data_IF_579551277145
#
_entry.id   IF_579551277145
#
_cell.length_a   1.000
_cell.length_b   1.000
_cell.length_c   1.000
_cell.angle_alpha   90.00
_cell.angle_beta   90.00
_cell.angle_gamma   90.00
#
_symmetry.space_group_name_H-M   'P 1'
#
loop_
_entity.id
_entity.type
_entity.pdbx_description
1 polymer ?
#
# COMPACT_ATOMS: atom_id res chain seq x y z
N UNK A 1 29.97 -82.18 31.11
CA UNK A 1 29.77 -80.66 30.59
C UNK A 1 29.01 -80.38 31.60
N UNK A 2 28.61 -79.24 32.07
CA UNK A 2 27.60 -78.60 32.77
C UNK A 2 27.34 -77.12 31.72
N UNK A 3 26.42 -77.06 31.30
CA UNK A 3 26.03 -75.68 30.84
C UNK A 3 24.33 -74.93 31.40
N UNK A 4 24.63 -74.20 32.44
CA UNK A 4 23.93 -73.26 33.03
C UNK A 4 22.85 -72.78 32.17
N UNK A 5 21.27 -72.35 32.86
CA UNK A 5 20.23 -71.31 32.12
C UNK A 5 20.76 -70.89 32.77
N UNK A 6 20.55 -69.32 32.18
CA UNK A 6 20.85 -68.24 32.19
C UNK A 6 19.32 -67.37 31.75
N UNK A 7 18.45 -67.24 33.14
CA UNK A 7 17.26 -66.44 32.88
C UNK A 7 17.38 -65.05 32.45
N UNK A 8 15.94 -64.67 31.79
CA UNK A 8 15.61 -63.48 31.55
C UNK A 8 15.49 -62.37 32.12
N UNK A 9 16.09 -60.81 32.04
CA UNK A 9 15.19 -59.76 32.29
C UNK A 9 14.73 -58.63 30.99
N UNK A 10 13.82 -58.70 30.61
CA UNK A 10 13.36 -57.50 29.46
C UNK A 10 13.03 -56.47 30.96
N UNK A 11 14.17 -55.62 30.54
CA UNK A 11 14.40 -53.89 31.10
C UNK A 11 13.50 -53.26 29.53
N UNK A 12 12.30 -52.99 30.23
CA UNK A 12 11.98 -51.98 29.19
C UNK A 12 12.08 -50.39 29.90
N UNK A 13 13.01 -50.01 28.54
CA UNK A 13 13.71 -48.93 29.08
C UNK A 13 12.21 -47.71 28.39
N UNK A 14 11.55 -46.80 29.66
CA UNK A 14 10.81 -45.83 29.43
C UNK A 14 11.63 -44.43 29.14
N UNK A 15 11.81 -44.59 27.93
CA UNK A 15 12.22 -42.88 27.42
C UNK A 15 11.62 -41.83 27.61
N UNK A 16 11.58 -40.95 28.47
CA UNK A 16 10.93 -39.81 28.50
C UNK A 16 11.58 -39.16 27.05
N UNK A 17 10.48 -38.94 26.21
CA UNK A 17 9.93 -38.65 24.95
C UNK A 17 10.11 -36.88 25.47
N UNK A 18 10.83 -35.62 25.14
CA UNK A 18 11.20 -34.97 24.84
C UNK A 18 9.73 -33.97 24.09
N UNK A 19 8.55 -33.15 25.04
CA UNK A 19 8.07 -32.94 23.95
C UNK A 19 8.40 -31.76 23.43
N UNK A 20 8.13 -31.40 21.95
CA UNK A 20 8.71 -30.12 21.02
C UNK A 20 8.19 -29.14 21.96
N UNK A 21 8.96 -28.21 22.59
CA UNK A 21 8.99 -27.01 22.50
C UNK A 21 8.34 -26.31 21.15
N UNK A 22 7.17 -26.33 21.24
CA UNK A 22 6.25 -25.38 19.84
C UNK A 22 6.62 -23.90 20.57
N UNK A 23 7.77 -23.19 20.24
CA UNK A 23 7.84 -22.16 21.05
C UNK A 23 6.92 -21.67 19.89
N UNK A 24 5.78 -20.73 20.36
CA UNK A 24 4.88 -19.66 19.58
C UNK A 24 5.80 -18.91 18.95
N UNK A 25 6.37 -18.86 17.50
CA UNK A 25 6.51 -18.13 16.31
C UNK A 25 5.75 -17.08 17.26
N UNK A 26 5.88 -16.10 17.80
CA UNK A 26 5.75 -14.46 17.89
C UNK A 26 5.51 -14.09 16.21
N UNK A 27 4.01 -14.14 15.64
CA UNK A 27 3.77 -13.37 14.79
C UNK A 27 4.63 -12.11 14.85
N UNK A 28 5.52 -11.51 14.71
CA UNK A 28 6.19 -10.16 14.81
C UNK A 28 5.35 -9.43 14.08
N UNK A 29 4.18 -8.69 14.60
CA UNK A 29 3.37 -7.52 14.02
C UNK A 29 4.12 -6.68 13.84
N UNK A 30 4.42 -6.49 12.18
CA UNK A 30 5.48 -5.28 12.05
C UNK A 30 4.83 -4.23 12.25
N UNK A 31 5.59 -3.10 13.18
CA UNK A 31 4.95 -1.95 13.51
C UNK A 31 4.21 -1.09 12.22
N UNK A 32 3.06 -0.57 12.44
CA UNK A 32 2.51 0.00 11.11
C UNK A 32 3.47 0.83 10.62
N UNK A 33 3.75 1.11 9.07
CA UNK A 33 4.39 1.43 8.61
C UNK A 33 4.33 3.36 8.64
N UNK A 34 6.10 4.29 9.06
CA UNK A 34 5.85 5.13 9.44
C UNK A 34 5.33 5.83 8.59
N UNK A 35 4.21 6.84 9.48
CA UNK A 35 3.25 8.29 8.63
C UNK A 35 4.49 8.90 7.82
N UNK A 36 3.71 9.16 6.59
CA UNK A 36 4.28 10.13 5.78
C UNK A 36 4.16 11.44 6.44
N UNK A 37 5.56 11.99 5.39
CA UNK A 37 5.71 13.55 6.09
C UNK A 37 5.45 14.25 4.81
N UNK A 38 5.42 15.69 5.37
CA UNK A 38 4.21 16.77 4.75
C UNK A 38 5.62 17.57 3.94
N UNK A 39 6.63 16.30 3.20
CA UNK A 39 7.73 16.64 2.21
C UNK A 39 7.18 16.85 1.16
N UNK A 40 7.56 17.85 0.39
CA UNK A 40 7.37 17.78 -1.21
C UNK A 40 7.63 16.16 -1.79
N UNK A 41 7.09 15.52 -3.03
CA UNK A 41 7.03 14.36 -3.14
C UNK A 41 8.92 14.02 -4.52
N UNK A 42 9.60 13.19 -3.98
CA UNK A 42 10.70 13.32 -4.84
C UNK A 42 10.22 11.64 -5.68
N UNK A 43 10.26 12.20 -7.17
CA UNK A 43 9.98 10.39 -8.09
C UNK A 43 10.81 9.47 -7.96
N UNK A 44 10.23 8.42 -7.22
CA UNK A 44 11.02 7.09 -7.13
C UNK A 44 10.79 6.72 -6.03
N UNK A 45 10.26 7.52 -4.87
CA UNK A 45 10.42 7.11 -3.92
C UNK A 45 8.62 6.70 -3.26
N UNK A 46 8.93 5.47 -2.62
CA UNK A 46 7.26 5.07 -2.35
C UNK A 46 7.12 5.12 -1.17
N UNK A 47 5.96 5.33 -1.07
CA UNK A 47 4.73 6.48 -0.07
C UNK A 47 3.80 5.51 0.20
N UNK A 48 3.69 4.85 1.62
CA UNK A 48 2.36 4.35 2.19
C UNK A 48 1.55 5.23 2.76
N UNK A 49 0.26 5.22 1.95
CA UNK A 49 -0.95 6.59 2.48
C UNK A 49 -2.37 5.70 2.16
N UNK A 50 -2.96 7.07 2.09
CA UNK A 50 -4.41 6.47 2.32
C UNK A 50 -5.02 7.19 0.22
N UNK A 51 -5.59 6.35 -0.15
CA UNK A 51 -6.30 6.80 -1.57
C UNK A 51 -8.32 6.61 -1.21
N UNK A 52 -8.71 7.63 -1.27
CA UNK A 52 -9.69 7.72 -1.79
C UNK A 52 -10.25 7.54 -3.44
N UNK A 53 -11.35 7.76 -3.71
CA UNK A 53 -11.97 8.17 -5.56
C UNK A 53 -12.78 8.86 -5.19
N UNK A 54 -12.77 9.56 -6.37
CA UNK A 54 -14.02 10.78 -6.39
C UNK A 54 -15.04 10.02 -7.18
N UNK A 55 -16.23 10.50 -6.71
CA UNK A 55 -17.23 9.79 -7.68
C UNK A 55 -17.56 11.08 -9.38
N UNK A 56 -17.67 10.62 -10.11
CA UNK A 56 -17.59 10.76 -11.54
C UNK A 56 -18.96 12.70 -11.23
N UNK A 57 -17.68 13.71 -11.84
CA UNK A 57 -18.87 14.84 -11.72
C UNK A 57 -18.50 15.60 -12.36
N UNK A 58 -18.84 16.73 -12.47
CA UNK A 58 -18.57 18.00 -13.21
C UNK A 58 -17.36 18.38 -13.72
N UNK A 59 -16.14 18.10 -12.71
CA UNK A 59 -14.77 18.80 -12.39
C UNK A 59 -13.97 18.25 -13.66
N UNK A 60 -13.83 18.92 -14.71
CA UNK A 60 -12.87 18.54 -15.80
C UNK A 60 -11.77 18.72 -15.48
N UNK A 61 -11.43 20.12 -14.72
CA UNK A 61 -9.54 20.23 -14.83
C UNK A 61 -9.16 20.36 -13.56
N UNK A 62 -8.28 20.24 -12.99
CA UNK A 62 -7.74 20.28 -11.96
C UNK A 62 -6.46 21.10 -11.84
N UNK A 63 -5.86 21.41 -10.53
CA UNK A 63 -5.22 22.37 -10.38
C UNK A 63 -3.91 22.31 -11.27
N UNK A 64 -3.38 21.43 -12.26
CA UNK A 64 -2.83 21.56 -13.13
C UNK A 64 -3.16 22.27 -14.67
N UNK A 65 -4.39 22.62 -14.66
CA UNK A 65 -4.74 23.56 -15.29
C UNK A 65 -5.05 23.27 -16.99
N UNK A 66 -5.31 21.98 -17.18
CA UNK A 66 -5.78 21.58 -18.36
C UNK A 66 -6.58 20.07 -18.21
N UNK A 67 -7.32 20.39 -19.34
CA UNK A 67 -8.74 19.27 -19.49
C UNK A 67 -8.38 18.13 -19.42
N UNK A 68 -9.05 17.05 -18.60
CA UNK A 68 -8.81 16.10 -18.42
C UNK A 68 -9.92 15.20 -18.68
N UNK A 69 -9.79 13.86 -19.61
CA UNK A 69 -11.18 13.21 -19.66
C UNK A 69 -11.72 12.70 -19.01
N UNK A 70 -13.15 12.38 -19.20
CA UNK A 70 -13.91 11.43 -17.88
C UNK A 70 -13.64 10.65 -17.90
N UNK A 71 -13.14 9.84 -18.34
CA UNK A 71 -12.34 8.34 -18.15
C UNK A 71 -11.55 8.51 -17.84
N UNK A 72 -10.45 8.94 -17.50
CA UNK A 72 -8.86 8.99 -17.51
C UNK A 72 -8.52 8.76 -16.32
N UNK A 73 -7.43 8.03 -16.28
CA UNK A 73 -6.75 7.19 -14.92
C UNK A 73 -6.15 8.72 -14.34
N UNK A 74 -7.04 9.58 -13.45
CA UNK A 74 -6.11 10.46 -13.08
C UNK A 74 -5.79 10.40 -11.55
N UNK A 75 -5.42 11.60 -10.39
CA UNK A 75 -5.04 11.40 -9.43
C UNK A 75 -4.62 12.89 -8.93
N UNK A 76 -5.09 12.90 -7.68
CA UNK A 76 -4.59 14.42 -7.16
C UNK A 76 -3.88 13.92 -5.83
N UNK A 77 -2.93 14.74 -5.86
CA UNK A 77 -1.80 14.53 -4.54
C UNK A 77 -1.96 15.67 -3.46
N UNK A 78 -1.98 15.30 -2.11
CA UNK A 78 -2.47 15.81 -1.06
C UNK A 78 -1.10 17.31 -1.51
N UNK A 79 -2.02 18.63 -0.56
CA UNK A 79 -1.19 19.96 -0.89
C UNK A 79 0.26 20.06 -0.20
N UNK A 80 0.70 19.39 0.68
CA UNK A 80 1.52 19.52 1.16
C UNK A 80 2.85 18.77 0.20
N UNK A 81 2.65 17.56 -0.05
CA UNK A 81 3.18 16.56 -1.15
C UNK A 81 3.72 17.04 -2.35
N UNK A 82 2.06 18.04 -2.75
CA UNK A 82 2.06 18.37 -4.40
C UNK A 82 2.91 19.77 -4.34
N UNK A 83 2.71 20.45 -3.02
CA UNK A 83 4.29 21.27 -2.94
C UNK A 83 4.05 22.40 -4.16
N UNK A 84 2.59 23.04 -4.39
CA UNK A 84 2.45 23.76 -5.63
C UNK A 84 3.39 25.22 -5.28
N UNK A 85 3.63 25.69 -6.39
CA UNK A 85 4.21 27.03 -6.27
C UNK A 85 3.24 28.16 -6.83
N UNK A 86 3.85 29.27 -7.13
CA UNK A 86 3.04 30.59 -7.45
C UNK A 86 2.08 30.70 -8.48
N UNK A 87 2.12 29.24 -9.99
CA UNK A 87 1.40 28.86 -10.36
C UNK A 87 0.94 27.28 -10.34
N UNK A 88 0.34 27.08 -9.85
CA UNK A 88 0.06 24.97 -9.94
C UNK A 88 -0.36 24.67 -11.29
N UNK A 89 -0.23 25.32 -12.19
CA UNK A 89 -0.62 24.75 -13.57
C UNK A 89 0.75 24.31 -13.75
N UNK A 90 2.05 25.23 -13.20
CA UNK A 90 3.61 25.13 -13.84
C UNK A 90 4.40 23.94 -12.96
N UNK A 91 3.27 23.19 -11.78
CA UNK A 91 4.17 22.39 -11.13
C UNK A 91 5.23 21.07 -12.22
N UNK A 92 6.10 20.96 -11.77
CA UNK A 92 6.96 19.73 -12.02
C UNK A 92 6.34 18.39 -11.63
N UNK A 93 5.29 18.31 -11.08
CA UNK A 93 4.45 17.16 -10.95
C UNK A 93 2.99 16.50 -11.63
N UNK A 94 2.62 17.69 -12.14
CA UNK A 94 1.40 17.59 -13.34
C UNK A 94 2.28 17.20 -14.87
N UNK A 95 1.52 15.83 -15.36
CA UNK A 95 1.37 15.03 -16.16
C UNK A 95 2.36 14.08 -16.14
N UNK A 96 3.10 13.88 -14.52
CA UNK A 96 3.85 12.82 -14.30
C UNK A 96 3.03 11.79 -14.03
N UNK A 97 3.45 10.67 -14.37
CA UNK A 97 2.83 9.11 -14.45
C UNK A 97 2.75 9.15 -12.69
N UNK A 98 2.30 8.37 -11.79
CA UNK A 98 2.10 7.46 -10.95
C UNK A 98 1.54 6.03 -10.78
N UNK A 99 2.33 5.50 -10.26
CA UNK A 99 1.70 3.95 -9.62
C UNK A 99 1.27 3.81 -8.70
N UNK A 100 0.22 3.45 -8.64
CA UNK A 100 -0.54 3.16 -6.97
C UNK A 100 -0.88 1.39 -7.38
N UNK A 101 -0.65 1.51 -5.66
CA UNK A 101 -0.60 -0.38 -5.37
C UNK A 101 -1.95 -0.14 -4.57
N UNK A 102 -2.58 -1.41 -4.43
CA UNK A 102 -3.23 -1.49 -3.00
C UNK A 102 -3.49 -3.57 -3.65
N UNK A 103 -3.00 -3.94 -2.35
CA UNK A 103 -3.05 -5.40 -2.38
C UNK A 103 -2.03 -5.93 -3.59
N UNK A 104 -2.13 -7.03 -4.07
CA UNK A 104 -1.26 -6.98 -5.24
C UNK A 104 -1.84 -6.52 -7.08
N UNK A 105 -2.46 -5.51 -6.67
CA UNK A 105 -3.04 -4.91 -8.06
C UNK A 105 -2.26 -3.69 -7.77
N UNK A 106 -1.66 -3.51 -9.27
CA UNK A 106 -1.77 -2.04 -9.54
C UNK A 106 -2.43 -1.03 -10.66
N UNK A 107 -2.17 0.55 -10.38
CA UNK A 107 -3.02 1.10 -11.74
C UNK A 107 -1.87 2.55 -11.94
N UNK A 108 -1.91 2.46 -13.15
CA UNK A 108 -0.98 3.78 -13.56
C UNK A 108 -2.01 4.79 -14.07
N UNK A 109 -1.66 5.84 -13.26
CA UNK A 109 -2.28 7.41 -12.98
C UNK A 109 -1.93 8.56 -13.51
N UNK A 110 -2.14 9.39 -13.81
CA UNK A 110 -1.74 10.91 -14.45
C UNK A 110 -1.90 11.67 -13.31
N UNK A 111 -1.42 12.98 -12.73
CA UNK A 111 -0.97 13.62 -11.86
C UNK A 111 -1.72 14.85 -12.45
N UNK A 112 -3.12 14.85 -12.23
CA UNK A 112 -3.49 16.23 -12.24
C UNK A 112 -4.47 17.67 -11.70
N UNK A 113 -4.08 17.05 -10.17
CA UNK A 113 -4.97 18.40 -9.58
C UNK A 113 -4.35 17.83 -7.92
N UNK A 114 -4.58 18.92 -7.37
CA UNK A 114 -3.76 18.91 -5.86
C UNK A 114 -5.14 18.67 -5.19
N UNK A 115 -5.25 17.89 -3.98
CA UNK A 115 -6.28 17.72 -3.02
C UNK A 115 -5.97 18.77 -1.62
N UNK A 116 -6.91 19.94 -1.77
CA UNK A 116 -6.31 21.17 -0.69
C UNK A 116 -6.55 20.61 0.66
N UNK A 117 -7.66 20.02 0.81
CA UNK A 117 -7.86 19.28 2.58
C UNK A 117 -7.29 18.24 3.18
N UNK A 118 -6.78 17.57 1.70
CA UNK A 118 -6.17 16.01 2.04
C UNK A 118 -4.49 16.02 3.29
N UNK A 119 -4.84 14.83 3.99
CA UNK A 119 -3.36 14.40 4.64
C UNK A 119 -2.20 14.33 4.03
N UNK A 120 -0.71 14.64 4.48
CA UNK A 120 0.20 13.76 4.10
C UNK A 120 0.01 12.44 4.22
N UNK A 121 0.69 11.91 2.12
CA UNK A 121 0.61 10.62 2.32
C UNK A 121 -0.75 9.94 1.74
N UNK A 122 -2.26 11.57 1.41
CA UNK A 122 -3.38 10.98 0.55
C UNK A 122 -3.47 11.48 -0.84
N UNK A 123 -3.90 10.50 -1.54
CA UNK A 123 -4.13 10.67 -2.62
C UNK A 123 -5.54 10.24 -2.86
N UNK A 124 -6.25 11.22 -4.03
CA UNK A 124 -7.74 10.71 -4.55
C UNK A 124 -7.61 10.78 -6.29
N UNK A 125 -7.81 9.53 -6.59
CA UNK A 125 -7.76 9.07 -7.27
C UNK A 125 -9.30 9.06 -7.99
N UNK A 126 -9.41 8.99 -9.50
CA UNK A 126 -10.53 9.30 -10.47
C UNK A 126 -11.34 7.74 -10.38
N UNK A 127 -12.50 7.85 -10.68
CA UNK A 127 -13.38 6.55 -10.03
C UNK A 127 -12.96 5.36 -11.24
N UNK A 128 -12.37 5.91 -12.39
CA UNK A 128 -12.15 4.84 -13.40
C UNK A 128 -10.70 4.44 -12.77
N UNK A 129 -9.91 4.70 -11.99
CA UNK A 129 -8.64 4.50 -11.78
C UNK A 129 -9.16 3.84 -10.35
N UNK A 130 -9.98 3.86 -9.48
CA UNK A 130 -9.83 3.55 -8.50
C UNK A 130 -10.68 2.20 -8.73
N UNK A 131 -11.82 1.68 -9.38
CA UNK A 131 -12.24 1.09 -10.28
C UNK A 131 -11.60 -0.33 -10.74
N UNK A 132 -10.09 0.34 -10.78
CA UNK A 132 -9.22 -0.82 -11.66
C UNK A 132 -8.65 -1.62 -10.61
N UNK A 133 -8.24 -0.94 -9.22
CA UNK A 133 -8.19 -1.33 -7.72
C UNK A 133 -9.14 -2.74 -7.69
N UNK A 134 -10.03 -2.69 -8.23
CA UNK A 134 -10.78 -3.70 -7.70
C UNK A 134 -12.10 -3.28 -6.47
N UNK A 135 -12.99 -3.85 -6.75
CA UNK A 135 -14.78 -4.06 -6.30
C UNK A 135 -14.26 -3.59 -4.23
N UNK A 136 -13.71 -4.28 -4.08
CA UNK A 136 -12.69 -4.22 -2.29
C UNK A 136 -12.90 -3.09 -2.54
N UNK A 137 -11.62 -2.52 -3.03
CA UNK A 137 -11.24 -0.86 -2.99
C UNK A 137 -12.45 0.29 -2.91
N UNK A 138 -13.28 -0.19 -4.01
CA UNK A 138 -14.53 0.69 -4.17
C UNK A 138 -15.18 0.86 -2.42
N UNK A 139 -15.90 -0.41 -2.00
CA UNK A 139 -16.90 -0.91 -1.47
C UNK A 139 -15.94 -0.20 -0.20
N UNK A 140 -14.47 0.23 0.38
CA UNK A 140 -14.12 0.12 1.45
C UNK A 140 -14.37 1.99 1.42
N UNK A 141 -14.22 2.48 0.10
CA UNK A 141 -14.24 4.17 -0.12
C UNK A 141 -12.75 4.80 0.39
N UNK A 142 -12.60 4.42 0.97
CA UNK A 142 -10.94 4.80 1.58
C UNK A 142 -10.02 3.46 2.00
N UNK A 143 -8.94 3.52 1.13
CA UNK A 143 -7.68 2.35 1.49
C UNK A 143 -6.33 3.00 1.74
N UNK A 144 -5.49 1.92 2.48
CA UNK A 144 -4.06 1.70 2.60
C UNK A 144 -3.56 1.42 1.53
N UNK A 145 -2.79 2.56 0.49
CA UNK A 145 -2.04 1.94 -0.54
C UNK A 145 -0.63 2.47 -0.66
N UNK A 146 0.32 2.30 -1.65
CA UNK A 146 1.22 2.45 -2.02
C UNK A 146 1.20 3.39 -3.28
N UNK A 147 2.12 4.25 -3.12
CA UNK A 147 2.24 4.77 -4.24
C UNK A 147 3.45 5.58 -4.46
N UNK A 148 4.00 5.41 -5.57
CA UNK A 148 5.31 6.40 -7.04
C UNK A 148 5.05 7.17 -7.62
N UNK A 149 5.69 8.33 -8.00
CA UNK A 149 5.93 9.02 -9.03
C UNK A 149 7.25 8.45 -9.82
N UNK A 150 6.26 8.23 -10.97
CA UNK A 150 7.74 7.24 -11.96
C UNK A 150 8.86 8.46 -12.00
N UNK A 151 9.76 7.88 -12.50
CA UNK A 151 10.96 8.60 -12.70
C UNK A 151 11.01 8.88 -14.62
#
# INVERSE_FOLDING_TARGET
MRFLVAALTLGVLVGAIPLPDHALERRQVAAPPPAPTAQPVQPGVQITGQATFEVPGPKKIGSCGYDVEELAFSVAINKAQMANGPNPNENPNCRKSMTVQYNNVSVMVEITDTCESCQPGEIVLSHSAGSQLGQEFVNKGRNTVVWVINS
#
